data_IF_353842859107
#
_entry.id   IF_353842859107
#
_cell.length_a   1.000
_cell.length_b   1.000
_cell.length_c   1.000
_cell.angle_alpha   90.00
_cell.angle_beta   90.00
_cell.angle_gamma   90.00
#
_symmetry.space_group_name_H-M   'P 1'
#
loop_
_entity.id
_entity.type
_entity.pdbx_description
1 polymer ?
#
# COMPACT_ATOMS: atom_id res chain seq x y z
N UNK A 1 -9.46 59.32 29.40
CA UNK A 1 -7.85 58.44 28.52
C UNK A 1 -8.05 56.92 28.92
N UNK A 2 -7.95 56.59 29.92
CA UNK A 2 -7.86 55.07 30.00
C UNK A 2 -8.68 53.92 29.78
N UNK A 3 -9.97 54.63 30.10
CA UNK A 3 -11.29 53.66 30.10
C UNK A 3 -11.68 53.26 27.96
N UNK A 4 -11.20 54.32 28.00
CA UNK A 4 -11.45 54.52 26.24
C UNK A 4 -9.96 53.44 25.42
N UNK A 5 -9.20 53.55 25.99
CA UNK A 5 -7.94 52.73 25.27
C UNK A 5 -8.38 51.19 25.40
N UNK A 6 -9.07 51.10 26.70
CA UNK A 6 -9.37 49.79 27.18
C UNK A 6 -10.30 48.81 26.21
N UNK A 7 -11.34 49.47 26.21
CA UNK A 7 -12.62 49.62 24.92
C UNK A 7 -12.01 49.43 23.67
N UNK A 8 -11.20 49.75 23.17
CA UNK A 8 -10.89 49.44 22.02
C UNK A 8 -9.59 48.54 22.09
N UNK A 9 -9.16 48.34 22.87
CA UNK A 9 -7.80 46.84 22.88
C UNK A 9 -9.01 45.58 22.87
N UNK A 10 -9.89 45.60 23.65
CA UNK A 10 -10.95 44.50 23.96
C UNK A 10 -11.78 44.18 22.62
N UNK A 11 -12.06 45.13 21.68
CA UNK A 11 -12.55 45.24 20.44
C UNK A 11 -11.58 44.71 19.55
N UNK A 12 -10.21 44.97 19.43
CA UNK A 12 -9.20 44.52 18.27
C UNK A 12 -8.87 43.03 18.99
N UNK A 13 -8.96 42.59 20.54
CA UNK A 13 -8.99 41.63 20.55
C UNK A 13 -9.87 40.30 20.33
N UNK A 14 -11.59 41.17 19.90
CA UNK A 14 -12.45 40.03 19.74
C UNK A 14 -12.45 40.32 18.04
N UNK A 15 -12.26 40.59 17.19
CA UNK A 15 -11.33 40.49 16.34
C UNK A 15 -10.92 40.10 15.70
N UNK A 16 -9.94 40.08 16.43
CA UNK A 16 -8.29 39.20 16.22
C UNK A 16 -9.04 37.43 16.63
N UNK A 17 -9.55 37.29 17.62
CA UNK A 17 -9.71 36.24 18.00
C UNK A 17 -11.24 35.77 17.10
N UNK A 18 -11.88 36.22 16.68
CA UNK A 18 -12.66 36.25 15.07
C UNK A 18 -12.13 35.89 14.01
N UNK A 19 -11.26 36.28 13.63
CA UNK A 19 -10.45 36.33 12.54
C UNK A 19 -9.37 34.92 12.58
N UNK A 20 -8.91 34.49 13.89
CA UNK A 20 -8.21 33.52 14.19
C UNK A 20 -9.20 32.34 14.03
N UNK A 21 -10.52 32.33 14.33
CA UNK A 21 -11.59 31.51 14.78
C UNK A 21 -12.03 30.63 13.16
N UNK A 22 -12.21 32.40 12.62
CA UNK A 22 -13.05 32.10 11.04
C UNK A 22 -11.21 31.01 9.99
N UNK A 23 -10.24 30.95 10.41
CA UNK A 23 -8.51 30.86 9.31
C UNK A 23 -8.32 29.35 10.20
N UNK A 24 -9.09 29.01 11.22
CA UNK A 24 -8.81 27.51 11.51
C UNK A 24 -10.78 26.75 10.95
N UNK A 25 -11.51 27.29 10.28
CA UNK A 25 -12.54 26.44 9.49
C UNK A 25 -12.53 25.94 7.99
N UNK A 26 -11.42 26.28 7.68
CA UNK A 26 -11.12 26.26 6.10
C UNK A 26 -10.39 25.04 5.97
N UNK A 27 -9.92 24.13 7.16
CA UNK A 27 -9.27 23.02 6.88
C UNK A 27 -10.03 21.93 6.49
N UNK A 28 -11.55 22.18 6.04
CA UNK A 28 -12.24 20.53 6.58
C UNK A 28 -12.91 20.41 5.02
N UNK A 29 -12.85 20.08 4.22
CA UNK A 29 -13.11 19.60 2.50
C UNK A 29 -11.93 20.11 1.72
N UNK A 30 -11.20 19.80 1.85
CA UNK A 30 -9.98 19.40 0.29
C UNK A 30 -10.10 18.06 0.06
N UNK A 31 -11.06 17.51 -0.75
CA UNK A 31 -11.16 16.21 -1.17
C UNK A 31 -9.34 16.05 -1.66
N UNK A 32 -9.44 15.24 -1.39
CA UNK A 32 -7.62 14.41 -1.56
C UNK A 32 -7.78 14.67 -3.58
N UNK A 33 -6.76 15.35 -3.35
CA UNK A 33 -6.26 15.66 -4.65
C UNK A 33 -5.42 15.04 -5.12
N UNK A 34 -4.73 14.17 -4.68
CA UNK A 34 -3.87 13.26 -4.88
C UNK A 34 -3.85 12.23 -4.93
N UNK A 35 -3.41 11.13 -5.63
CA UNK A 35 -3.91 9.47 -5.51
C UNK A 35 -2.11 8.85 -5.77
N UNK A 36 -2.25 7.55 -5.16
CA UNK A 36 -0.58 7.29 -5.90
C UNK A 36 -1.53 5.73 -6.56
N UNK A 37 -0.47 5.78 -8.26
CA UNK A 37 -1.02 4.53 -8.85
C UNK A 37 0.16 3.42 -7.83
N UNK A 38 -0.70 2.30 -7.86
CA UNK A 38 0.21 0.73 -7.35
C UNK A 38 -0.24 0.00 -8.69
N UNK A 39 1.20 -0.36 -8.85
CA UNK A 39 0.82 -1.37 -10.00
C UNK A 39 0.75 -2.80 -9.39
N UNK A 40 -0.26 -3.72 -9.90
CA UNK A 40 -0.40 -5.02 -9.32
C UNK A 40 0.21 -5.74 -9.28
N UNK A 41 0.98 -6.35 -8.61
CA UNK A 41 2.18 -7.15 -9.20
C UNK A 41 3.15 -7.03 -9.56
N UNK A 42 3.61 -5.54 -9.88
CA UNK A 42 4.18 -4.91 -10.75
C UNK A 42 3.80 -4.47 -12.02
N UNK A 43 4.22 -3.80 -12.83
CA UNK A 43 4.30 -3.61 -14.39
C UNK A 43 3.88 -4.68 -15.33
N UNK A 44 3.06 -5.87 -14.87
CA UNK A 44 3.41 -6.59 -15.56
C UNK A 44 2.56 -6.89 -17.21
N UNK A 45 1.68 -6.52 -17.61
CA UNK A 45 0.91 -5.91 -18.57
C UNK A 45 1.27 -5.25 -19.41
N UNK A 46 2.76 -5.21 -19.81
CA UNK A 46 3.64 -4.97 -20.89
C UNK A 46 4.73 -5.29 -21.52
N UNK A 47 5.08 -5.23 -22.66
CA UNK A 47 5.73 -6.34 -23.55
C UNK A 47 7.33 -6.62 -23.04
N UNK A 48 7.60 -5.35 -22.11
CA UNK A 48 8.77 -5.32 -21.49
C UNK A 48 9.57 -6.07 -20.31
N UNK A 49 8.09 -6.19 -19.74
CA UNK A 49 8.22 -7.66 -18.69
C UNK A 49 7.60 -8.81 -19.47
N UNK A 50 7.38 -9.15 -20.20
CA UNK A 50 6.52 -10.45 -21.25
C UNK A 50 5.79 -11.04 -20.37
N UNK A 51 5.03 -10.14 -20.02
CA UNK A 51 3.49 -10.23 -19.18
C UNK A 51 3.67 -11.23 -18.10
N UNK A 52 4.64 -10.86 -17.36
CA UNK A 52 4.71 -11.85 -16.15
C UNK A 52 4.66 -11.42 -14.65
N UNK A 53 3.78 -10.96 -14.17
CA UNK A 53 3.34 -11.09 -12.95
C UNK A 53 4.29 -11.38 -11.77
N UNK A 54 4.96 -10.61 -10.46
CA UNK A 54 5.38 -11.20 -9.34
C UNK A 54 6.85 -11.31 -10.64
N UNK A 55 7.88 -10.43 -11.40
CA UNK A 55 9.13 -10.54 -12.10
C UNK A 55 9.82 -9.74 -11.75
N UNK A 56 10.99 -9.55 -11.59
CA UNK A 56 11.96 -8.53 -11.40
C UNK A 56 11.55 -7.36 -12.63
N UNK A 57 11.16 -7.92 -13.81
CA UNK A 57 10.89 -7.14 -15.24
C UNK A 57 9.59 -6.58 -14.68
N UNK A 58 9.03 -7.11 -14.02
CA UNK A 58 7.24 -6.00 -13.89
C UNK A 58 7.53 -4.84 -12.94
N UNK A 59 8.72 -5.13 -11.91
CA UNK A 59 8.92 -4.46 -11.00
C UNK A 59 9.74 -3.17 -11.39
N UNK A 60 10.85 -3.65 -12.36
CA UNK A 60 11.45 -2.85 -13.56
C UNK A 60 10.69 -1.83 -14.04
N UNK A 61 10.04 -2.59 -14.91
CA UNK A 61 9.06 -1.87 -15.48
C UNK A 61 7.75 -0.78 -14.92
N UNK A 62 7.79 -1.04 -13.77
CA UNK A 62 6.68 -0.18 -12.60
C UNK A 62 7.43 1.24 -11.85
N UNK A 63 8.71 0.83 -12.00
CA UNK A 63 9.56 1.79 -11.49
C UNK A 63 9.95 2.88 -12.28
N UNK A 64 10.60 2.53 -14.27
CA UNK A 64 11.02 3.06 -15.35
C UNK A 64 9.74 3.80 -15.89
N UNK A 65 8.34 3.27 -15.56
CA UNK A 65 7.04 4.23 -15.88
C UNK A 65 6.93 5.40 -14.41
N UNK A 66 7.73 5.10 -13.94
CA UNK A 66 7.46 6.09 -12.49
C UNK A 66 6.06 5.95 -11.84
N UNK A 67 5.42 4.85 -11.49
CA UNK A 67 4.53 4.53 -10.76
C UNK A 67 4.59 4.78 -9.49
N UNK A 68 3.82 5.22 -8.29
CA UNK A 68 4.34 5.72 -7.21
C UNK A 68 4.38 4.72 -6.43
N UNK A 69 3.89 3.03 -6.49
CA UNK A 69 4.49 2.09 -5.76
C UNK A 69 4.02 0.91 -7.00
N UNK A 70 5.06 -0.09 -6.52
CA UNK A 70 4.69 -1.30 -7.15
C UNK A 70 4.48 -2.58 -6.31
N UNK A 71 3.44 -3.15 -6.23
CA UNK A 71 2.62 -4.04 -5.50
C UNK A 71 3.51 -5.64 -5.71
N UNK A 72 3.90 -6.88 -4.49
CA UNK A 72 4.15 -7.90 -4.87
C UNK A 72 3.56 -9.01 -3.60
N UNK A 73 3.83 -9.90 -4.11
CA UNK A 73 3.52 -11.38 -3.17
C UNK A 73 4.48 -12.03 -2.83
N UNK A 74 4.63 -12.22 -1.31
CA UNK A 74 5.23 -13.33 -0.77
C UNK A 74 4.90 -13.67 -0.18
N UNK A 75 5.42 -15.32 -0.20
CA UNK A 75 5.38 -16.57 0.24
C UNK A 75 6.84 -16.94 0.96
N UNK A 76 6.95 -17.97 2.37
CA UNK A 76 8.26 -18.47 2.75
C UNK A 76 8.11 -19.64 2.43
N UNK A 77 9.22 -20.07 2.35
CA UNK A 77 9.28 -21.75 1.85
C UNK A 77 9.35 -22.48 3.43
N UNK A 78 9.77 -23.62 3.32
CA UNK A 78 9.82 -24.60 4.43
C UNK A 78 11.03 -24.47 5.51
N UNK A 79 12.23 -24.32 4.56
CA UNK A 79 13.54 -23.53 5.08
C UNK A 79 13.92 -22.15 5.50
N UNK A 80 12.66 -21.30 5.04
CA UNK A 80 12.85 -20.08 5.26
C UNK A 80 13.37 -18.97 4.36
N UNK A 81 13.09 -19.61 2.62
CA UNK A 81 13.23 -18.65 1.82
C UNK A 81 12.15 -18.00 1.47
N UNK A 82 12.16 -16.60 0.97
CA UNK A 82 11.09 -15.99 0.55
C UNK A 82 10.94 -16.08 -0.40
N UNK A 83 9.97 -16.28 -1.61
CA UNK A 83 9.40 -16.53 -2.68
C UNK A 83 8.37 -14.98 -3.22
N UNK A 84 8.94 -14.36 -4.35
CA UNK A 84 7.98 -13.49 -4.68
C UNK A 84 7.20 -14.32 -5.67
N UNK A 85 5.94 -14.39 -5.37
CA UNK A 85 4.80 -15.39 -5.93
C UNK A 85 3.69 -15.31 -5.13
N UNK A 86 1.95 -15.13 -6.45
CA UNK A 86 1.50 -14.57 -5.49
C UNK A 86 0.50 -16.17 -4.74
N UNK A 87 0.49 -17.57 -5.59
CA UNK A 87 -0.16 -18.51 -4.87
C UNK A 87 0.95 -19.56 -4.14
N UNK A 88 -0.15 -19.97 -2.65
CA UNK A 88 0.39 -20.73 -2.05
C UNK A 88 1.25 -21.84 -2.10
N UNK A 89 0.98 -22.74 -3.68
CA UNK A 89 1.80 -23.61 -4.25
C UNK A 89 2.05 -23.50 -5.53
N UNK A 90 2.98 -24.07 -6.21
CA UNK A 90 3.89 -24.18 -7.46
C UNK A 90 3.46 -25.02 -8.27
N UNK A 91 2.49 -25.84 -9.11
CA UNK A 91 2.02 -26.83 -9.52
C UNK A 91 1.58 -27.82 -8.94
N UNK A 92 0.79 -27.68 -7.70
CA UNK A 92 0.29 -28.21 -6.62
C UNK A 92 1.18 -28.43 -5.08
N UNK A 93 2.53 -28.08 -5.42
CA UNK A 93 3.30 -28.17 -4.31
C UNK A 93 3.47 -27.06 -3.53
N UNK A 94 3.61 -27.28 -2.07
CA UNK A 94 3.11 -25.55 -1.30
C UNK A 94 4.16 -25.52 -1.05
N UNK A 95 4.26 -23.82 -1.09
CA UNK A 95 5.79 -23.76 -0.40
C UNK A 95 6.00 -23.35 0.61
N UNK A 96 4.95 -23.08 1.63
CA UNK A 96 5.12 -23.56 2.71
C UNK A 96 5.65 -24.84 3.15
N UNK A 97 5.26 -25.82 2.94
CA UNK A 97 5.57 -27.10 2.79
C UNK A 97 6.60 -27.70 2.65
N UNK A 98 7.59 -27.21 1.86
CA UNK A 98 8.82 -27.66 0.97
C UNK A 98 9.57 -26.53 0.78
N UNK A 99 10.80 -27.24 0.71
CA UNK A 99 12.35 -26.01 0.56
C UNK A 99 11.96 -25.67 -0.82
N UNK A 100 12.95 -24.09 -0.63
CA UNK A 100 13.62 -23.80 -2.09
C UNK A 100 13.74 -24.57 -3.06
N UNK A 101 14.50 -25.87 -3.13
CA UNK A 101 15.12 -26.35 -3.87
C UNK A 101 14.05 -27.17 -5.23
N UNK A 102 12.78 -26.97 -4.50
CA UNK A 102 11.86 -27.95 -5.52
C UNK A 102 11.19 -26.59 -5.86
N UNK A 103 11.81 -25.52 -6.07
CA UNK A 103 11.03 -24.48 -6.44
C UNK A 103 11.60 -23.47 -7.60
N UNK A 104 13.25 -23.29 -7.32
CA UNK A 104 14.49 -22.76 -7.77
C UNK A 104 14.76 -22.91 -9.44
N UNK A 105 14.27 -23.73 -9.81
CA UNK A 105 14.09 -23.77 -11.14
C UNK A 105 12.95 -23.86 -12.14
N UNK A 106 11.82 -23.55 -11.66
CA UNK A 106 10.46 -22.68 -11.98
C UNK A 106 10.26 -21.66 -12.68
N UNK A 107 9.92 -21.89 -13.99
CA UNK A 107 9.82 -20.80 -14.85
C UNK A 107 8.68 -20.16 -14.92
N UNK A 108 8.90 -18.79 -14.59
CA UNK A 108 7.37 -17.62 -14.59
C UNK A 108 6.92 -17.49 -16.26
N UNK A 109 6.12 -16.89 -16.83
CA UNK A 109 5.69 -16.23 -18.02
C UNK A 109 6.85 -15.84 -18.90
N UNK A 110 7.75 -14.94 -18.67
CA UNK A 110 8.49 -14.76 -19.49
C UNK A 110 10.02 -15.50 -19.60
N UNK A 111 9.83 -16.31 -18.88
CA UNK A 111 11.44 -17.08 -18.85
C UNK A 111 12.27 -17.00 -17.51
N UNK A 112 12.02 -15.64 -16.74
CA UNK A 112 12.48 -15.76 -15.44
C UNK A 112 12.14 -16.96 -14.58
N UNK A 113 13.10 -17.31 -13.33
CA UNK A 113 12.79 -18.45 -12.01
C UNK A 113 11.71 -17.24 -11.22
N UNK A 114 11.34 -18.12 -10.59
CA UNK A 114 10.46 -17.23 -9.08
C UNK A 114 11.54 -16.66 -8.18
N UNK A 115 11.32 -15.21 -8.60
CA UNK A 115 12.38 -14.51 -7.65
C UNK A 115 12.65 -14.71 -6.12
N UNK A 116 13.98 -14.78 -5.76
CA UNK A 116 13.59 -14.82 -4.44
C UNK A 116 13.64 -13.18 -3.79
N UNK A 117 12.95 -12.94 -2.89
CA UNK A 117 13.08 -11.99 -1.81
C UNK A 117 14.50 -10.74 -2.47
N UNK A 118 15.91 -11.26 -1.98
CA UNK A 118 16.73 -10.86 -2.37
C UNK A 118 17.13 -10.47 -3.83
N UNK A 119 16.64 -11.05 -4.69
CA UNK A 119 16.56 -10.65 -6.11
C UNK A 119 15.39 -9.48 -6.52
N UNK A 120 14.67 -9.41 -6.09
CA UNK A 120 13.63 -8.72 -6.26
C UNK A 120 13.87 -7.42 -5.87
N UNK A 121 14.57 -7.21 -3.93
CA UNK A 121 14.97 -6.11 -3.19
C UNK A 121 16.26 -5.64 -4.10
N UNK A 122 17.11 -6.33 -4.43
CA UNK A 122 18.08 -5.25 -5.46
C UNK A 122 17.44 -4.66 -6.64
N UNK A 123 16.86 -4.87 -7.26
CA UNK A 123 16.04 -4.38 -8.45
C UNK A 123 14.92 -3.07 -7.99
N UNK A 124 14.52 -3.46 -6.35
CA UNK A 124 13.60 -2.48 -5.56
C UNK A 124 14.49 -1.17 -5.03
N UNK A 125 16.25 -1.44 -4.75
CA UNK A 125 16.93 -0.44 -4.02
C UNK A 125 16.95 0.83 -5.58
N UNK A 126 17.14 0.36 -7.13
CA UNK A 126 17.29 1.02 -7.75
C UNK A 126 16.56 2.05 -8.18
N UNK A 127 15.53 2.41 -7.78
CA UNK A 127 14.47 3.31 -8.07
C UNK A 127 14.32 3.31 -6.32
N UNK A 128 14.55 4.40 -5.96
CA UNK A 128 14.21 5.08 -4.57
C UNK A 128 12.53 6.19 -4.59
N UNK A 129 12.27 6.28 -5.47
CA UNK A 129 10.76 7.33 -5.55
C UNK A 129 9.62 6.28 -5.87
N UNK A 130 10.15 4.56 -5.92
CA UNK A 130 9.32 3.77 -6.12
C UNK A 130 8.77 3.31 -4.94
N UNK A 131 7.39 3.46 -4.36
CA UNK A 131 6.97 2.18 -2.49
C UNK A 131 6.96 0.86 -3.48
N UNK A 132 7.46 0.14 -2.70
CA UNK A 132 7.85 -1.42 -2.46
C UNK A 132 6.57 -1.49 -1.66
N UNK A 133 5.15 -2.22 -2.31
CA UNK A 133 4.26 -1.91 -1.41
C UNK A 133 4.08 -4.03 -1.27
N UNK A 134 4.51 -4.34 -0.15
CA UNK A 134 4.83 -5.85 0.22
C UNK A 134 3.99 -6.60 0.94
N UNK A 135 2.90 -7.29 -0.12
CA UNK A 135 1.96 -8.13 0.55
C UNK A 135 2.47 -9.63 1.09
N UNK A 136 2.53 -9.85 2.37
CA UNK A 136 2.75 -10.89 3.48
C UNK A 136 1.32 -11.80 3.53
N UNK A 137 1.63 -12.81 2.27
CA UNK A 137 0.87 -14.05 2.02
C UNK A 137 0.63 -14.28 3.51
N UNK A 138 -0.86 -15.04 3.83
CA UNK A 138 -1.22 -15.61 5.09
C UNK A 138 -0.55 -17.09 5.37
N UNK A 139 0.14 -17.46 6.33
CA UNK A 139 0.80 -18.89 6.41
C UNK A 139 -0.29 -19.71 7.37
N UNK A 140 0.18 -21.04 7.46
CA UNK A 140 -0.33 -22.01 8.45
C UNK A 140 -1.39 -21.78 9.44
N UNK A 141 -0.50 -20.86 10.96
CA UNK A 141 -0.51 -20.33 12.10
C UNK A 141 0.39 -19.37 12.40
N UNK A 142 0.13 -18.52 13.50
CA UNK A 142 0.52 -17.54 13.94
C UNK A 142 2.40 -17.59 14.53
N UNK A 143 2.71 -18.65 14.22
CA UNK A 143 4.03 -19.26 15.02
C UNK A 143 5.11 -19.40 13.37
N UNK A 144 4.63 -19.84 12.59
CA UNK A 144 4.90 -19.59 10.79
C UNK A 144 5.02 -17.74 10.38
N UNK A 145 4.01 -17.02 10.67
CA UNK A 145 3.68 -15.96 10.20
C UNK A 145 4.90 -15.19 11.22
N UNK A 146 5.03 -15.37 12.38
CA UNK A 146 6.11 -14.87 13.40
C UNK A 146 7.41 -14.82 12.88
N UNK A 147 7.79 -15.77 12.56
CA UNK A 147 9.40 -16.02 11.56
C UNK A 147 9.11 -15.95 10.23
N UNK A 148 8.13 -15.28 9.46
CA UNK A 148 7.67 -15.20 7.94
C UNK A 148 8.50 -13.20 8.43
N UNK A 149 7.40 -13.18 9.12
CA UNK A 149 7.64 -11.74 9.89
C UNK A 149 9.39 -11.08 10.14
N UNK A 150 9.84 -12.51 10.78
CA UNK A 150 11.36 -11.79 11.67
C UNK A 150 12.19 -12.09 10.13
N UNK A 151 12.15 -13.06 9.18
CA UNK A 151 12.61 -13.00 7.87
C UNK A 151 12.55 -11.56 7.17
N UNK A 152 11.78 -11.45 7.09
CA UNK A 152 10.74 -10.23 6.40
C UNK A 152 12.04 -9.00 6.66
N UNK A 153 12.21 -8.85 8.26
CA UNK A 153 12.42 -7.29 8.84
C UNK A 153 14.23 -7.61 8.30
N UNK A 154 14.61 -8.68 8.90
CA UNK A 154 15.67 -9.32 8.32
C UNK A 154 16.07 -9.21 6.95
N UNK A 155 16.05 -9.19 6.39
CA UNK A 155 15.89 -9.02 4.62
C UNK A 155 15.74 -7.56 4.40
N UNK A 156 15.01 -6.88 4.89
CA UNK A 156 14.75 -5.13 4.80
C UNK A 156 16.10 -4.51 5.25
N UNK A 157 16.58 -4.93 6.49
CA UNK A 157 17.87 -4.84 6.98
C UNK A 157 18.93 -4.80 6.14
N UNK A 158 19.41 -6.17 5.78
CA UNK A 158 20.28 -6.56 4.50
C UNK A 158 20.15 -5.84 3.55
N UNK A 159 19.18 -5.19 2.57
CA UNK A 159 19.25 -4.47 1.74
C UNK A 159 19.25 -3.20 1.55
N UNK A 160 18.67 -2.76 3.00
CA UNK A 160 19.10 -0.63 3.26
C UNK A 160 17.50 -0.29 2.97
N UNK A 161 16.64 -1.36 3.27
CA UNK A 161 15.11 -1.38 2.91
C UNK A 161 14.48 -0.91 3.77
N UNK A 162 14.36 -1.11 4.84
CA UNK A 162 13.87 -0.94 6.24
C UNK A 162 13.63 0.41 6.79
N UNK A 163 13.07 1.13 5.56
CA UNK A 163 12.38 2.63 5.66
C UNK A 163 11.10 2.65 4.97
N UNK A 164 10.38 3.38 6.08
CA UNK A 164 8.84 3.78 5.92
C UNK A 164 8.70 4.59 4.87
N UNK A 165 9.46 5.53 3.90
CA UNK A 165 9.58 5.85 2.73
C UNK A 165 9.63 5.43 1.57
N UNK A 166 10.42 4.03 1.80
CA UNK A 166 10.30 2.69 0.89
C UNK A 166 9.36 1.50 0.64
N UNK A 167 9.20 1.18 1.98
CA UNK A 167 8.56 0.09 2.12
C UNK A 167 7.00 0.23 3.27
N UNK A 168 5.98 -0.43 2.41
CA UNK A 168 4.89 -0.42 3.28
C UNK A 168 4.38 -2.28 2.98
N UNK A 169 3.38 -2.39 3.68
CA UNK A 169 2.83 -3.46 4.39
C UNK A 169 1.71 -3.68 4.48
N UNK A 170 1.52 -4.73 3.66
CA UNK A 170 -0.23 -5.31 3.20
C UNK A 170 -0.31 -6.72 3.47
N UNK A 171 -1.31 -7.20 4.34
CA UNK A 171 -1.80 -8.61 4.05
C UNK A 171 -3.14 -8.91 4.44
N UNK A 172 -3.55 -10.42 4.34
CA UNK A 172 -4.95 -10.68 4.09
C UNK A 172 -5.07 -11.21 5.72
N UNK A 173 -3.67 -11.71 6.27
CA UNK A 173 -3.51 -12.19 7.71
C UNK A 173 -3.94 -10.94 8.91
N UNK A 174 -4.47 -10.68 9.37
CA UNK A 174 -4.89 -9.34 10.98
C UNK A 174 -3.82 -9.89 12.08
N UNK A 175 -2.85 -11.11 12.21
CA UNK A 175 -2.00 -10.95 13.07
C UNK A 175 -0.46 -10.39 12.34
N UNK A 176 -0.45 -11.25 11.23
CA UNK A 176 1.02 -10.44 10.75
C UNK A 176 0.42 -8.86 10.25
N UNK A 177 -0.48 -7.81 10.16
CA UNK A 177 -0.43 -6.76 10.04
C UNK A 177 -0.47 -5.95 11.69
N UNK A 178 -1.15 -7.12 12.48
CA UNK A 178 -1.23 -6.22 14.14
C UNK A 178 0.11 -6.29 14.47
N UNK A 179 1.47 -7.42 14.42
CA UNK A 179 2.58 -7.61 14.47
C UNK A 179 3.60 -6.81 13.82
N UNK A 180 2.80 -6.47 12.72
CA UNK A 180 3.99 -5.39 12.01
C UNK A 180 4.19 -4.44 12.18
N UNK A 181 2.42 -3.81 12.83
CA UNK A 181 2.19 -2.44 13.03
C UNK A 181 3.12 -2.03 14.51
N UNK A 182 3.25 -2.96 15.27
CA UNK A 182 3.69 -3.08 16.60
C UNK A 182 4.95 -3.20 16.83
N UNK A 183 5.84 -4.17 15.77
CA UNK A 183 6.89 -3.79 16.14
C UNK A 183 7.66 -2.96 14.48
N UNK A 184 7.07 -2.38 13.52
CA UNK A 184 7.86 -1.32 12.65
C UNK A 184 6.99 -0.19 13.24
N UNK A 185 6.88 0.79 14.16
CA UNK A 185 6.16 1.70 14.37
C UNK A 185 6.85 3.10 13.46
N UNK A 186 5.88 3.52 12.49
CA UNK A 186 5.96 4.60 11.73
C UNK A 186 6.15 3.88 10.04
N UNK A 187 6.08 2.52 10.06
CA UNK A 187 5.63 1.95 8.40
C UNK A 187 4.11 2.12 8.30
N UNK A 188 3.95 2.30 7.24
CA UNK A 188 2.40 1.88 6.72
C UNK A 188 2.10 0.51 6.74
N UNK A 189 0.99 0.17 7.25
CA UNK A 189 0.55 -1.31 6.94
C UNK A 189 -0.68 -1.13 7.02
N UNK A 190 -1.17 -1.86 6.27
CA UNK A 190 -2.84 -2.03 5.54
C UNK A 190 -3.77 -3.67 5.42
N UNK A 191 -4.62 -3.49 6.67
CA UNK A 191 -5.24 -4.73 6.31
C UNK A 191 -6.14 -4.97 4.87
N UNK A 192 -6.07 -6.01 4.53
CA UNK A 192 -6.58 -6.72 3.40
C UNK A 192 -8.06 -7.31 2.95
N UNK A 193 -8.40 -7.76 4.50
CA UNK A 193 -9.30 -9.08 4.87
C UNK A 193 -10.79 -8.88 4.72
N UNK A 194 -11.05 -7.09 5.26
CA UNK A 194 -12.39 -6.67 4.42
C UNK A 194 -13.48 -6.67 5.34
N UNK A 195 -13.63 -8.13 6.00
CA UNK A 195 -14.56 -8.08 7.34
C UNK A 195 -14.40 -7.27 8.11
N UNK A 196 -13.09 -6.25 8.90
CA UNK A 196 -13.57 -5.54 9.73
C UNK A 196 -13.42 -4.08 9.47
N UNK A 197 -14.55 -3.62 9.87
CA UNK A 197 -14.44 -2.03 10.10
C UNK A 197 -13.23 -0.81 9.96
N UNK A 198 -13.26 0.24 10.06
CA UNK A 198 -11.96 0.87 10.10
C UNK A 198 -11.49 1.03 11.36
N UNK A 199 -12.38 1.16 11.92
CA UNK A 199 -12.43 1.49 13.79
C UNK A 199 -11.55 0.57 14.56
N UNK A 200 -12.27 -0.70 14.23
CA UNK A 200 -11.51 -1.92 14.66
C UNK A 200 -9.97 -1.87 14.10
N UNK A 201 -9.78 -1.83 13.20
CA UNK A 201 -8.74 -2.13 12.50
C UNK A 201 -7.48 -1.00 13.07
N UNK A 202 -7.98 0.30 13.21
CA UNK A 202 -7.23 1.20 14.14
C UNK A 202 -6.82 0.53 15.42
N UNK A 203 -7.80 0.45 16.22
CA UNK A 203 -8.45 -0.17 17.67
C UNK A 203 -7.16 -0.87 17.86
N UNK A 204 -6.72 -2.16 16.53
CA UNK A 204 -5.64 -3.32 16.79
C UNK A 204 -3.73 -2.57 16.72
N UNK A 205 -3.89 -0.85 15.99
CA UNK A 205 -2.48 -0.43 16.15
C UNK A 205 -2.29 -0.21 14.68
N UNK A 206 -3.21 -1.20 13.85
CA UNK A 206 -3.03 -0.81 11.90
C UNK A 206 -3.51 -0.25 11.85
N UNK A 207 -2.45 0.78 11.11
CA UNK A 207 -2.69 2.49 10.38
C UNK A 207 -3.23 2.39 9.06
N UNK A 208 -3.87 1.19 8.20
CA UNK A 208 -4.58 1.60 6.75
C UNK A 208 -5.12 0.87 6.79
N UNK A 209 -6.40 0.60 5.72
CA UNK A 209 -6.96 -0.39 5.09
C UNK A 209 -6.82 -0.59 3.78
N UNK A 210 -6.97 -1.51 3.28
CA UNK A 210 -6.83 -1.91 1.50
C UNK A 210 -7.54 -2.61 1.05
N UNK A 211 -8.99 -2.57 0.67
CA UNK A 211 -9.78 -3.46 0.50
C UNK A 211 -10.12 -3.37 -0.73
N UNK A 212 -10.59 -4.08 -1.09
CA UNK A 212 -11.59 -4.93 -2.19
C UNK A 212 -12.52 -3.79 -2.60
N UNK A 213 -12.76 -3.03 -4.14
CA UNK A 213 -13.41 -2.03 -4.23
C UNK A 213 -15.01 -2.41 -4.61
N UNK A 214 -15.56 -3.51 -4.44
CA UNK A 214 -16.68 -3.90 -4.16
C UNK A 214 -17.23 -3.58 -3.39
N UNK A 215 -16.27 -3.88 -2.03
CA UNK A 215 -16.79 -3.89 -0.86
C UNK A 215 -17.10 -2.31 -0.27
N UNK A 216 -15.52 -1.32 -0.64
CA UNK A 216 -16.00 -0.15 -0.65
C UNK A 216 -17.31 0.75 -1.16
N UNK A 217 -16.99 0.01 -2.44
CA UNK A 217 -18.89 0.19 -3.13
C UNK A 217 -20.09 -0.10 -2.35
N UNK A 218 -19.95 -0.97 -1.21
CA UNK A 218 -20.90 -1.31 -0.37
C UNK A 218 -20.88 -0.18 0.72
N UNK A 219 -19.57 -0.19 1.30
CA UNK A 219 -19.32 0.82 2.47
C UNK A 219 -18.81 1.61 2.25
N UNK A 220 -19.35 2.54 1.47
CA UNK A 220 -18.87 3.91 0.97
C UNK A 220 -18.23 5.34 2.02
N UNK A 221 -18.74 4.90 2.96
CA UNK A 221 -18.18 5.85 3.83
C UNK A 221 -17.24 5.32 4.67
N UNK A 222 -16.39 4.33 4.57
CA UNK A 222 -15.61 3.63 5.24
C UNK A 222 -13.85 4.12 4.66
N UNK A 223 -13.39 4.57 3.75
CA UNK A 223 -13.09 5.58 3.15
C UNK A 223 -12.85 6.93 4.30
N UNK A 224 -13.92 7.36 3.95
CA UNK A 224 -13.88 8.80 4.93
C UNK A 224 -13.86 8.90 6.30
N UNK A 225 -14.07 7.27 6.93
CA UNK A 225 -14.11 6.94 8.65
C UNK A 225 -12.22 6.63 8.68
N UNK A 226 -11.82 5.73 7.69
CA UNK A 226 -10.02 5.61 8.06
C UNK A 226 -9.89 6.92 7.69
N UNK A 227 -9.68 8.09 7.21
CA UNK A 227 -9.30 9.13 7.16
C UNK A 227 -9.66 9.95 8.00
N UNK A 228 -10.67 9.71 8.20
CA UNK A 228 -10.73 10.65 9.94
C UNK A 228 -10.16 10.09 11.51
N UNK A 229 -9.67 8.49 11.27
CA UNK A 229 -9.10 7.89 12.08
C UNK A 229 -7.58 8.06 11.73
N UNK A 230 -7.12 8.94 11.36
CA UNK A 230 -5.27 9.18 10.42
C UNK A 230 -5.14 7.83 10.11
N UNK A 231 -5.54 7.25 9.23
CA UNK A 231 -5.52 6.04 8.06
C UNK A 231 -5.72 6.41 7.36
N UNK A 232 -4.18 5.47 5.95
CA UNK A 232 -4.23 5.22 4.76
C UNK A 232 -5.55 4.76 4.02
N UNK A 233 -5.62 4.61 2.70
CA UNK A 233 -6.39 3.88 2.34
C UNK A 233 -6.28 3.44 0.50
N UNK A 234 -6.14 2.15 0.38
CA UNK A 234 -6.41 1.36 -0.84
C UNK A 234 -7.48 0.96 -1.73
N UNK A 235 -7.60 0.69 -2.74
CA UNK A 235 -8.54 -0.44 -3.28
C UNK A 235 -7.70 -0.89 -4.32
N UNK A 236 -8.60 -2.08 -4.24
CA UNK A 236 -7.91 -3.68 -5.29
C UNK A 236 -8.62 -4.47 -5.52
N UNK A 237 -8.62 -5.09 -6.76
CA UNK A 237 -7.85 -4.77 -7.89
C UNK A 237 -8.65 -4.18 -9.05
N UNK A 238 -8.55 -2.64 -9.15
CA UNK A 238 -9.64 -2.08 -10.11
C UNK A 238 -8.99 -2.07 -11.56
N UNK A 239 -9.65 -2.84 -12.38
CA UNK A 239 -9.00 -2.59 -13.75
C UNK A 239 -10.18 -2.30 -14.67
N UNK A 240 -11.24 -1.90 -14.53
CA UNK A 240 -12.51 -0.99 -14.87
C UNK A 240 -12.47 0.54 -14.87
N UNK A 241 -12.35 1.01 -15.90
CA UNK A 241 -12.51 2.79 -16.07
C UNK A 241 -13.53 3.20 -14.92
N UNK A 242 -14.54 2.74 -14.97
CA UNK A 242 -15.97 3.23 -14.10
C UNK A 242 -15.26 2.80 -12.86
N UNK A 243 -14.76 1.78 -12.19
CA UNK A 243 -14.40 1.35 -11.01
C UNK A 243 -13.65 2.43 -10.22
N UNK A 244 -12.17 2.43 -11.16
CA UNK A 244 -10.98 3.55 -11.03
C UNK A 244 -11.86 4.69 -10.76
N UNK A 245 -12.58 5.53 -11.28
CA UNK A 245 -13.58 6.93 -11.31
C UNK A 245 -14.12 7.00 -10.15
N UNK A 246 -14.70 5.56 -9.88
CA UNK A 246 -15.67 5.59 -8.39
C UNK A 246 -14.35 5.97 -7.53
N UNK A 247 -13.65 4.90 -7.55
CA UNK A 247 -12.70 4.35 -6.14
C UNK A 247 -11.38 5.98 -5.81
N UNK A 248 -11.37 6.53 -7.17
CA UNK A 248 -10.66 8.42 -7.12
C UNK A 248 -11.70 9.22 -6.18
N UNK A 249 -13.10 9.37 -6.61
CA UNK A 249 -13.78 9.85 -6.38
C UNK A 249 -14.40 10.05 -5.24
N UNK A 250 -13.85 8.94 -4.86
CA UNK A 250 -13.96 8.47 -3.12
C UNK A 250 -12.75 8.69 -1.98
N UNK A 251 -11.74 9.13 -2.94
CA UNK A 251 -10.47 10.06 -2.41
C UNK A 251 -9.45 8.87 -2.00
N UNK A 252 -9.25 7.57 -2.22
CA UNK A 252 -8.42 6.54 -1.58
C UNK A 252 -7.17 7.24 -1.99
N UNK A 253 -6.18 6.70 -0.75
CA UNK A 253 -5.01 7.29 -0.71
C UNK A 253 -3.90 6.84 -2.05
N UNK A 254 -4.20 5.62 -2.78
CA UNK A 254 -3.75 4.78 -3.49
C UNK A 254 -4.79 3.64 -3.98
N UNK A 255 -4.26 3.31 -5.46
CA UNK A 255 -5.27 2.91 -6.09
C UNK A 255 -4.45 1.58 -6.70
N UNK A 256 -4.84 0.38 -6.90
CA UNK A 256 -3.94 -0.93 -7.18
C UNK A 256 -4.62 -1.55 -8.36
N UNK A 257 -3.66 -1.72 -9.49
CA UNK A 257 -4.65 -1.94 -10.79
C UNK A 257 -3.63 -2.75 -11.32
N UNK A 258 -3.86 -3.99 -12.21
CA UNK A 258 -3.44 -4.35 -13.44
C UNK A 258 -3.55 -3.16 -14.60
N UNK A 259 -3.82 -2.16 -14.98
CA UNK A 259 -3.59 -1.37 -15.69
C UNK A 259 -3.63 0.29 -15.28
N UNK A 260 -2.20 0.08 -14.85
CA UNK A 260 -1.96 1.34 -14.07
C UNK A 260 -1.43 2.97 -15.07
N UNK A 261 -1.18 2.57 -16.62
CA UNK A 261 -1.52 3.81 -17.65
C UNK A 261 -2.75 4.20 -17.93
N UNK A 262 -3.45 3.53 -17.91
CA UNK A 262 -5.04 3.92 -17.83
C UNK A 262 -5.62 4.53 -16.91
N UNK A 263 -5.11 3.90 -15.53
CA UNK A 263 -5.20 4.72 -14.31
C UNK A 263 -5.09 6.04 -14.79
N UNK A 264 -3.21 5.66 -15.03
CA UNK A 264 -3.02 7.65 -15.05
C UNK A 264 -3.35 8.61 -16.21
N UNK A 265 -3.64 7.68 -17.36
CA UNK A 265 -4.46 8.45 -18.39
C UNK A 265 -6.25 9.26 -17.82
N UNK A 266 -6.77 8.32 -17.40
CA UNK A 266 -7.85 8.56 -16.25
C UNK A 266 -7.91 9.73 -15.31
N UNK A 267 -6.76 9.48 -14.14
CA UNK A 267 -6.27 10.55 -13.55
C UNK A 267 -6.43 11.76 -13.84
N UNK A 268 -5.37 12.05 -15.24
CA UNK A 268 -5.20 13.41 -15.89
C UNK A 268 -6.34 13.68 -16.49
N UNK A 269 -7.28 13.05 -17.17
CA UNK A 269 -8.92 13.45 -17.61
C UNK A 269 -9.73 14.50 -16.26
N UNK A 270 -9.96 13.34 -15.17
CA UNK A 270 -10.69 13.90 -14.26
C UNK A 270 -9.53 15.25 -12.81
N UNK A 271 -8.78 15.83 -13.66
CA UNK A 271 -8.02 16.15 -12.60
C UNK A 271 -7.65 16.32 -11.17
N UNK A 272 -7.14 14.93 -11.07
CA UNK A 272 -6.91 14.20 -9.61
C UNK A 272 -5.29 14.44 -10.30
N UNK A 273 -4.44 14.82 -9.31
CA UNK A 273 -3.50 14.71 -9.42
C UNK A 273 -2.44 13.22 -9.00
N UNK A 274 -1.69 12.54 -9.79
CA UNK A 274 -0.93 11.29 -9.23
C UNK A 274 0.20 11.58 -8.46
N UNK A 275 0.76 10.83 -7.47
CA UNK A 275 1.42 10.98 -6.32
C UNK A 275 3.10 9.98 -7.25
N UNK A 276 4.16 10.75 -7.08
CA UNK A 276 4.95 10.21 -7.86
C UNK A 276 6.52 10.10 -6.63
#
# INVERSE_FOLDING_TARGET
>A
MKSYMKRHMDKIRKIIMAISASLCFISAAEAQTQTGIVAHRGFWNCEEAGYAKNSVAALRCAQEAGFWGSEFDVNMTSDGVLLVYHDGEVEGVSIEKNPYSEFKDFKIANGETIPTIDQYLEQGKKYPETMLVYEMKPHSCDEVEDRFIELTIEKLKEHDLLDPQRVMFISFSFHICREMAAKLPGFTVQYLGGEKKPAKVKAAGINGIDYNFHLLNIHKKWVRKAHKLGMSTNAWTVNKEANMKQMLKMGVNSLTTDYPLDARALMKEIGIEEIR
#
